data_IF_268704828741
#
_entry.id   IF_268704828741
#
_cell.length_a   1.000
_cell.length_b   1.000
_cell.length_c   1.000
_cell.angle_alpha   90.00
_cell.angle_beta   90.00
_cell.angle_gamma   90.00
#
_symmetry.space_group_name_H-M   'P 1'
#
loop_
_entity.id
_entity.type
_entity.pdbx_description
1 polymer ?
#
# COMPACT_ATOMS: atom_id res chain seq x y z
N UNK A 1 -9.70 -2.78 15.73
CA UNK A 1 -8.69 -2.58 15.07
C UNK A 1 -7.37 -3.49 15.47
N UNK A 2 -6.59 -3.41 14.59
CA UNK A 2 -4.74 -3.83 14.98
C UNK A 2 -4.59 -3.88 16.34
N UNK A 3 -4.40 -2.37 16.68
CA UNK A 3 -3.54 -1.62 17.85
C UNK A 3 -4.39 -2.66 19.11
N UNK A 4 -5.27 -2.91 18.85
CA UNK A 4 -6.28 -3.98 19.87
C UNK A 4 -5.91 -4.49 20.44
N UNK A 5 -5.14 -5.01 19.08
CA UNK A 5 -4.51 -6.72 19.30
C UNK A 5 -2.97 -6.76 19.83
N UNK A 6 -2.33 -5.54 20.11
CA UNK A 6 -1.09 -5.29 20.76
C UNK A 6 -0.20 -5.09 19.27
N UNK A 7 -0.97 -4.99 17.73
CA UNK A 7 0.13 -5.02 16.65
C UNK A 7 0.20 -3.41 16.04
N UNK A 8 0.94 -2.95 15.66
CA UNK A 8 1.10 -2.21 14.56
C UNK A 8 1.84 -2.29 13.52
N UNK A 9 1.25 -1.75 12.34
CA UNK A 9 2.26 -1.90 10.76
C UNK A 9 2.78 -0.46 11.47
N UNK A 10 4.06 -0.60 10.41
CA UNK A 10 5.48 0.86 10.08
C UNK A 10 5.62 0.53 9.14
N UNK A 11 5.84 1.67 8.63
CA UNK A 11 6.79 1.72 7.06
C UNK A 11 7.57 2.17 7.54
N UNK A 12 8.39 1.03 6.55
CA UNK A 12 9.95 0.58 7.02
C UNK A 12 10.50 1.29 6.06
N UNK A 13 10.04 1.21 4.77
CA UNK A 13 11.21 2.15 3.91
C UNK A 13 9.67 2.70 2.99
N UNK A 14 10.01 3.68 2.30
CA UNK A 14 9.25 4.20 0.60
C UNK A 14 10.04 4.72 -0.42
N UNK A 15 9.43 4.35 -1.74
CA UNK A 15 10.13 4.83 -2.52
C UNK A 15 9.03 5.65 -3.66
N UNK A 16 9.23 6.81 -4.13
CA UNK A 16 8.27 7.05 -5.05
C UNK A 16 8.65 7.81 -6.59
N UNK A 17 8.11 7.52 -7.05
CA UNK A 17 8.57 8.20 -8.50
C UNK A 17 7.48 9.34 -9.59
N UNK A 18 7.89 10.15 -9.75
CA UNK A 18 7.00 10.71 -10.09
C UNK A 18 7.45 11.12 -12.05
N UNK A 19 6.44 10.64 -12.66
CA UNK A 19 6.27 10.76 -14.20
C UNK A 19 5.76 11.91 -14.97
N UNK A 20 4.57 12.15 -14.20
CA UNK A 20 4.00 13.54 -15.21
C UNK A 20 2.99 14.15 -14.44
N UNK A 21 2.36 15.20 -14.62
CA UNK A 21 2.32 15.99 -13.40
C UNK A 21 1.13 15.73 -13.59
N UNK A 22 -0.24 16.25 -12.50
CA UNK A 22 -1.44 16.10 -12.25
C UNK A 22 -1.82 17.45 -12.93
N UNK A 23 -3.24 17.77 -13.31
CA UNK A 23 -3.77 19.23 -13.41
C UNK A 23 -4.77 19.53 -12.09
N UNK A 24 -5.20 20.15 -11.51
CA UNK A 24 -6.41 20.54 -10.71
C UNK A 24 -7.32 20.22 -11.18
N UNK A 25 -7.99 19.54 -12.34
CA UNK A 25 -9.14 18.86 -12.80
C UNK A 25 -8.94 17.43 -13.28
N UNK A 26 -8.11 17.15 -12.84
CA UNK A 26 -7.85 15.56 -12.98
C UNK A 26 -8.60 14.69 -11.86
N UNK A 27 -9.04 14.10 -12.71
CA UNK A 27 -9.78 12.65 -12.18
C UNK A 27 -8.38 11.55 -12.11
N UNK A 28 -8.30 11.25 -10.61
CA UNK A 28 -6.95 10.20 -10.69
C UNK A 28 -7.53 8.77 -10.30
N UNK A 29 -7.04 7.75 -10.99
CA UNK A 29 -7.17 6.44 -10.08
C UNK A 29 -6.09 5.85 -9.41
N UNK A 30 -6.36 5.72 -8.72
CA UNK A 30 -5.09 5.16 -7.77
C UNK A 30 -5.24 3.43 -7.49
N UNK A 31 -4.61 2.83 -7.43
CA UNK A 31 -4.38 1.61 -7.16
C UNK A 31 -3.06 1.10 -6.55
N UNK A 32 -3.45 -0.50 -5.83
CA UNK A 32 -2.37 -0.64 -4.78
C UNK A 32 -2.42 -2.02 -5.08
N UNK A 33 -1.14 -2.64 -4.80
CA UNK A 33 -1.26 -4.14 -5.26
C UNK A 33 -0.01 -4.53 -4.55
N UNK A 34 -0.40 -5.93 -3.47
CA UNK A 34 0.66 -6.69 -2.93
C UNK A 34 1.77 -7.18 -3.27
N UNK A 35 2.86 -7.00 -4.15
CA UNK A 35 4.25 -7.43 -4.57
C UNK A 35 4.99 -8.58 -3.81
N UNK A 36 4.79 -8.09 -2.60
CA UNK A 36 5.42 -9.44 -1.54
C UNK A 36 5.10 -9.44 -0.55
N UNK A 37 4.94 -10.70 0.24
CA UNK A 37 3.97 -10.59 1.41
C UNK A 37 4.99 -11.72 2.27
N UNK A 38 6.01 -11.02 3.37
CA UNK A 38 6.80 -11.91 4.40
C UNK A 38 5.68 -12.57 5.54
N UNK A 39 7.00 -12.85 6.39
CA UNK A 39 6.35 -13.34 7.59
C UNK A 39 5.37 -12.29 8.68
N UNK A 40 6.96 -11.26 8.35
CA UNK A 40 6.10 -10.19 9.20
C UNK A 40 6.25 -8.68 8.88
N UNK A 41 6.11 -9.01 7.33
CA UNK A 41 6.13 -7.67 6.53
C UNK A 41 5.37 -7.93 5.53
N UNK A 42 4.85 -6.85 4.56
CA UNK A 42 4.70 -6.70 3.39
C UNK A 42 5.41 -5.44 2.10
N UNK A 43 5.40 -5.70 1.20
CA UNK A 43 5.72 -4.45 0.27
C UNK A 43 4.70 -4.39 -0.91
N UNK A 44 4.24 -3.08 -0.85
CA UNK A 44 2.69 -3.05 -1.64
C UNK A 44 3.36 -2.11 -2.65
N UNK A 45 2.72 -1.90 -3.78
CA UNK A 45 2.96 -0.62 -5.01
C UNK A 45 1.60 -0.54 -5.04
N UNK A 46 1.84 1.47 -5.52
CA UNK A 46 0.61 2.31 -5.08
C UNK A 46 1.19 2.69 -6.96
N UNK A 47 -0.15 2.83 -7.65
CA UNK A 47 0.20 3.98 -9.43
C UNK A 47 -0.63 4.87 -9.18
N UNK A 48 -0.94 6.35 -9.38
CA UNK A 48 -1.62 6.78 -9.69
C UNK A 48 -1.56 7.22 -10.85
N UNK A 49 -3.01 6.84 -11.55
CA UNK A 49 -3.19 7.38 -13.26
C UNK A 49 -4.21 8.26 -13.24
N UNK A 50 -3.68 9.17 -14.66
CA UNK A 50 -4.95 9.73 -15.07
C UNK A 50 -6.31 9.39 -15.80
N UNK A 51 -6.93 9.59 -14.93
CA UNK A 51 -8.21 8.71 -15.82
C UNK A 51 -8.43 8.90 -17.46
N UNK A 52 -8.50 9.85 -18.05
CA UNK A 52 -8.68 10.78 -18.80
C UNK A 52 -8.10 9.89 -20.04
N UNK A 53 -6.54 9.65 -19.34
CA UNK A 53 -5.86 9.22 -20.97
C UNK A 53 -4.72 7.39 -20.05
N UNK A 54 -5.36 7.54 -18.75
CA UNK A 54 -4.31 6.19 -18.11
C UNK A 54 -2.98 6.54 -18.57
N UNK A 55 -2.72 8.09 -18.19
CA UNK A 55 -0.98 7.90 -18.52
C UNK A 55 -0.43 7.79 -16.92
N UNK A 56 0.13 7.02 -16.49
CA UNK A 56 1.07 6.98 -15.70
C UNK A 56 1.62 8.26 -14.74
N UNK A 57 1.41 8.78 -13.57
CA UNK A 57 1.67 10.08 -13.18
C UNK A 57 2.79 9.35 -11.92
N UNK A 58 2.25 8.77 -11.07
CA UNK A 58 3.69 8.33 -10.15
C UNK A 58 3.27 7.17 -9.68
N UNK A 59 4.54 6.87 -9.18
CA UNK A 59 4.14 5.06 -8.64
C UNK A 59 5.02 5.42 -7.40
N UNK A 60 4.98 4.24 -6.27
CA UNK A 60 5.10 4.01 -5.24
C UNK A 60 5.44 2.55 -4.77
N UNK A 61 6.74 2.41 -4.24
CA UNK A 61 6.30 1.29 -3.33
C UNK A 61 6.59 1.35 -1.84
N UNK A 62 6.19 0.16 -0.85
CA UNK A 62 6.24 0.55 0.70
C UNK A 62 6.57 -0.53 1.34
N UNK A 63 7.81 -0.69 1.51
CA UNK A 63 7.77 -1.70 2.95
C UNK A 63 7.31 -1.60 4.47
N UNK A 64 6.38 -2.45 4.48
CA UNK A 64 5.46 -2.08 6.00
C UNK A 64 5.74 -3.45 6.82
N UNK A 65 6.44 -3.42 8.02
CA UNK A 65 6.35 -4.25 9.12
C UNK A 65 5.58 -4.34 9.86
N UNK A 66 4.92 -5.61 10.38
CA UNK A 66 4.26 -5.71 11.49
C UNK A 66 5.04 -5.80 12.56
N UNK A 67 4.26 -4.63 13.53
CA UNK A 67 5.74 -5.23 14.77
C UNK A 67 4.83 -5.35 16.17
N UNK A 68 5.13 -5.57 17.04
CA UNK A 68 4.46 -5.49 18.51
C UNK A 68 4.50 -4.17 18.76
N UNK A 69 2.92 -3.96 19.54
CA UNK A 69 2.89 -2.46 19.98
C UNK A 69 4.17 -2.14 21.35
N UNK A 70 4.03 -3.16 21.83
CA UNK A 70 4.76 -3.02 23.56
C UNK A 70 6.40 -2.49 22.80
N UNK A 71 6.25 -3.04 22.23
CA UNK A 71 8.48 -3.14 21.84
C UNK A 71 8.93 -2.74 20.81
N UNK A 72 8.36 -3.04 19.63
CA UNK A 72 8.39 -2.84 18.41
C UNK A 72 8.88 -3.30 18.03
N UNK A 73 9.50 -5.00 17.99
CA UNK A 73 9.97 -6.12 17.93
C UNK A 73 9.12 -6.63 16.84
N UNK A 74 9.48 -7.46 15.31
CA UNK A 74 8.83 -8.26 14.86
C UNK A 74 7.52 -9.09 14.66
N UNK A 75 6.56 -9.19 14.01
CA UNK A 75 5.78 -10.29 14.56
C UNK A 75 5.30 -10.99 13.71
N UNK A 76 4.82 -11.77 13.64
CA UNK A 76 3.86 -12.32 12.37
C UNK A 76 2.79 -11.61 12.41
N UNK A 77 2.37 -11.53 10.63
CA UNK A 77 0.95 -11.31 10.25
C UNK A 77 0.21 -12.25 10.80
N UNK A 78 -0.67 -11.55 10.99
CA UNK A 78 -1.70 -12.35 11.89
C UNK A 78 -2.47 -13.17 10.40
N UNK A 79 -2.72 -14.38 10.74
CA UNK A 79 -3.63 -15.58 9.56
C UNK A 79 -4.56 -14.79 9.07
N UNK A 80 -5.46 -13.68 9.29
CA UNK A 80 -6.66 -13.30 8.89
C UNK A 80 -6.42 -11.92 8.01
N UNK A 81 -5.35 -11.33 8.44
CA UNK A 81 -5.15 -10.22 7.83
C UNK A 81 -4.16 -10.96 6.57
N UNK A 82 -3.51 -12.13 6.85
CA UNK A 82 -2.42 -12.47 5.71
C UNK A 82 -3.45 -13.24 4.44
N UNK A 83 -4.48 -13.76 4.97
CA UNK A 83 -4.64 -13.85 3.84
C UNK A 83 -5.73 -12.80 2.94
N UNK A 84 -6.01 -11.80 3.51
CA UNK A 84 -6.80 -10.50 3.13
C UNK A 84 -5.78 -9.93 2.24
N UNK A 85 -4.45 -9.46 2.40
CA UNK A 85 -3.78 -9.35 1.66
C UNK A 85 -2.68 -10.05 0.69
N UNK A 86 -2.94 -11.15 0.67
CA UNK A 86 -2.90 -12.36 -0.24
C UNK A 86 -4.12 -12.38 -1.55
N UNK A 87 -5.02 -11.30 -0.81
CA UNK A 87 -6.59 -11.34 -2.21
C UNK A 87 -6.00 -10.49 -2.54
N UNK A 88 -5.08 -9.37 -2.35
CA UNK A 88 -5.66 -7.83 -3.21
C UNK A 88 -4.20 -7.63 -4.02
N UNK A 89 -3.94 -9.08 -5.23
CA UNK A 89 -2.91 -8.94 -6.03
C UNK A 89 -3.06 -8.29 -7.26
N UNK A 90 -4.44 -8.07 -7.53
CA UNK A 90 -5.27 -7.63 -8.22
C UNK A 90 -6.28 -6.37 -8.06
N UNK A 91 -5.66 -5.24 -7.00
CA UNK A 91 -6.54 -4.40 -6.77
C UNK A 91 -7.50 -3.71 -7.81
N UNK A 92 -8.58 -3.16 -7.28
CA UNK A 92 -9.47 -2.27 -8.07
C UNK A 92 -9.01 -1.03 -7.99
N UNK A 93 -9.32 -0.45 -8.82
CA UNK A 93 -9.08 0.71 -9.29
C UNK A 93 -9.28 1.61 -8.14
N UNK A 94 -9.10 2.48 -6.90
CA UNK A 94 -9.54 3.84 -5.99
C UNK A 94 -9.97 4.98 -6.71
N UNK A 95 -10.87 6.05 -6.84
CA UNK A 95 -11.05 7.06 -7.23
C UNK A 95 -10.59 8.26 -6.44
N UNK A 96 -9.87 8.66 -6.54
CA UNK A 96 -9.06 9.58 -5.86
C UNK A 96 -9.15 11.10 -6.41
N UNK A 97 -10.53 11.83 -6.60
CA UNK A 97 -10.86 12.96 -7.25
C UNK A 97 -10.52 14.14 -6.83
N UNK A 98 -11.12 14.16 -5.28
CA UNK A 98 -10.64 15.20 -5.01
C UNK A 98 -9.23 15.66 -4.40
#
# INVERSE_FOLDING_TARGET
TLAGEGLLFVVHSAEARYHAPARLDDQLVISADVIELNRASLRFRQQVRRAADDVLLCEGQFLVACVRADNLKPRAIPEPLRHAFAGTQAPGPIAAGE
#
